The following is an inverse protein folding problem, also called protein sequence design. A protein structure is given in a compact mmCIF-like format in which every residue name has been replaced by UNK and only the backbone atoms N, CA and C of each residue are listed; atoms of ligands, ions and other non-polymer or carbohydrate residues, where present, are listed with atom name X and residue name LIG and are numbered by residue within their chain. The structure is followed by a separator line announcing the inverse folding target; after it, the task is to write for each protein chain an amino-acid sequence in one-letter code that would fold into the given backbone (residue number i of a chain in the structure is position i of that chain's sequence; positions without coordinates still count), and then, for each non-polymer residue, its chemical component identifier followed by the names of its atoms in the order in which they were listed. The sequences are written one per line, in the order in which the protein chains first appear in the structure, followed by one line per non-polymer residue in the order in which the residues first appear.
data_IF_303393585579
#
_entry.id   IF_303393585579
#
_cell.length_a   1.000
_cell.length_b   1.000
_cell.length_c   1.000
_cell.angle_alpha   90.00
_cell.angle_beta   90.00
_cell.angle_gamma   90.00
#
_symmetry.space_group_name_H-M   'P 1'
#
loop_
_entity.id
_entity.type
_entity.pdbx_description
1 polymer ?
#
# COMPACT_ATOMS: atom_id res chain seq x y z
N UNK A 1 48.14 -46.07 6.59
CA UNK A 1 48.05 -45.07 7.27
C UNK A 1 47.15 -44.26 6.41
N UNK A 2 45.48 -44.28 6.42
CA UNK A 2 45.04 -43.19 6.10
C UNK A 2 44.93 -42.08 6.93
N UNK A 3 44.94 -40.73 6.55
CA UNK A 3 45.11 -39.61 7.70
C UNK A 3 43.04 -38.82 7.73
N UNK A 4 43.19 -39.01 9.18
CA UNK A 4 41.70 -38.92 9.70
C UNK A 4 41.72 -37.22 9.33
N UNK A 5 40.15 -37.67 8.45
CA UNK A 5 39.57 -36.34 8.41
C UNK A 5 38.41 -35.84 9.29
N UNK A 6 39.17 -34.61 10.16
CA UNK A 6 38.16 -34.05 11.41
C UNK A 6 37.01 -33.56 10.68
N UNK A 7 36.08 -33.82 10.97
CA UNK A 7 35.27 -32.70 10.49
C UNK A 7 35.18 -31.33 10.78
N UNK A 8 35.37 -30.37 9.74
CA UNK A 8 35.80 -28.70 10.66
C UNK A 8 34.24 -28.42 10.99
N UNK A 9 35.12 -26.86 12.12
CA UNK A 9 33.75 -26.84 12.91
C UNK A 9 32.61 -26.33 12.52
N UNK A 10 31.73 -26.95 12.94
CA UNK A 10 30.66 -26.62 12.94
C UNK A 10 30.23 -24.89 13.06
N UNK A 11 29.70 -24.06 11.73
CA UNK A 11 29.60 -22.73 11.44
C UNK A 11 28.63 -22.14 13.21
N UNK A 12 29.35 -21.86 14.03
CA UNK A 12 28.59 -21.47 15.37
C UNK A 12 27.87 -19.69 14.61
N UNK A 13 25.77 -19.80 14.48
CA UNK A 13 26.09 -18.28 13.89
C UNK A 13 26.69 -17.28 14.50
N UNK A 14 27.06 -16.38 13.96
CA UNK A 14 27.14 -14.77 14.29
C UNK A 14 26.00 -13.96 14.83
N UNK A 15 26.61 -13.52 16.34
CA UNK A 15 25.98 -12.86 16.89
C UNK A 15 24.98 -11.40 15.80
N UNK A 16 24.81 -10.96 15.06
CA UNK A 16 24.95 -10.45 13.61
C UNK A 16 23.83 -11.34 13.30
N UNK A 17 24.23 -12.96 13.07
CA UNK A 17 23.08 -13.72 12.84
C UNK A 17 22.45 -13.99 13.48
N UNK A 18 22.63 -13.85 14.20
CA UNK A 18 21.37 -14.17 15.56
C UNK A 18 20.38 -13.22 15.92
N UNK A 19 21.21 -11.65 16.12
CA UNK A 19 20.31 -10.47 16.28
C UNK A 19 18.93 -10.30 14.74
N UNK A 20 19.42 -10.58 13.74
CA UNK A 20 18.83 -10.06 13.06
C UNK A 20 17.50 -11.30 12.53
N UNK A 21 17.55 -13.05 13.04
CA UNK A 21 17.41 -14.00 12.81
C UNK A 21 16.00 -13.28 14.23
N UNK A 22 16.40 -13.00 15.35
CA UNK A 22 15.06 -12.31 16.19
C UNK A 22 14.37 -11.80 15.99
N UNK A 23 15.05 -10.21 15.05
CA UNK A 23 14.15 -9.35 13.99
C UNK A 23 13.15 -9.86 13.19
N UNK A 24 13.56 -11.11 12.97
CA UNK A 24 12.93 -11.41 11.89
C UNK A 24 11.54 -12.44 12.54
N UNK A 25 11.44 -12.69 13.42
CA UNK A 25 10.77 -13.65 14.18
C UNK A 25 9.66 -12.69 15.20
N UNK A 26 10.27 -11.91 15.46
CA UNK A 26 9.22 -10.44 15.97
C UNK A 26 8.62 -9.37 14.84
N UNK A 27 9.34 -9.78 13.89
CA UNK A 27 8.32 -8.92 13.11
C UNK A 27 7.39 -9.56 12.41
N UNK A 28 7.30 -10.96 12.02
CA UNK A 28 5.86 -11.89 12.14
C UNK A 28 5.43 -12.19 13.58
N UNK A 29 5.58 -11.57 14.67
CA UNK A 29 4.65 -12.22 15.72
C UNK A 29 4.24 -10.55 15.82
N UNK A 30 4.48 -9.75 15.22
CA UNK A 30 3.81 -8.78 15.30
C UNK A 30 2.91 -8.33 14.10
N UNK A 31 2.89 -8.89 13.10
CA UNK A 31 2.75 -8.61 11.74
C UNK A 31 1.54 -9.90 11.08
N UNK A 32 1.92 -10.82 11.36
CA UNK A 32 1.09 -12.21 11.08
C UNK A 32 0.45 -12.47 11.95
N UNK A 33 -1.09 -12.19 11.81
CA UNK A 33 -1.76 -13.12 12.79
C UNK A 33 -1.84 -14.68 13.27
N UNK A 34 -1.73 -15.38 12.35
CA UNK A 34 -1.38 -16.61 12.51
C UNK A 34 -0.52 -16.85 13.15
N UNK A 35 0.84 -16.53 13.24
CA UNK A 35 2.06 -16.79 13.86
C UNK A 35 2.08 -16.35 15.10
N UNK A 36 1.44 -15.15 15.60
CA UNK A 36 0.99 -14.93 17.01
C UNK A 36 -0.12 -15.44 17.73
N UNK A 37 -1.29 -16.47 17.30
CA UNK A 37 -1.76 -16.98 17.39
C UNK A 37 -1.12 -18.06 18.08
N UNK A 38 -0.70 -18.78 16.62
CA UNK A 38 0.38 -20.26 17.19
C UNK A 38 1.29 -19.77 18.48
N UNK A 39 1.98 -18.78 18.65
CA UNK A 39 2.80 -17.99 19.84
C UNK A 39 1.73 -18.16 21.04
N UNK A 40 0.40 -17.41 21.10
CA UNK A 40 0.01 -17.28 22.56
C UNK A 40 -0.83 -19.02 22.61
N UNK A 41 -0.73 -19.63 21.77
CA UNK A 41 -1.70 -20.84 22.11
C UNK A 41 -0.63 -21.62 23.01
N UNK A 42 0.76 -21.81 22.10
CA UNK A 42 1.31 -23.28 22.44
C UNK A 42 3.31 -22.58 22.77
N UNK A 43 3.25 -21.51 22.90
CA UNK A 43 4.71 -20.43 23.35
C UNK A 43 5.50 -20.74 22.67
N UNK A 44 7.12 -20.17 22.87
CA UNK A 44 7.60 -20.40 21.36
C UNK A 44 8.21 -21.57 20.85
N UNK A 45 7.93 -22.63 21.80
CA UNK A 45 7.95 -23.94 21.33
C UNK A 45 6.82 -24.83 19.97
N UNK A 46 5.73 -23.93 19.97
CA UNK A 46 4.68 -24.33 18.96
C UNK A 46 5.82 -24.32 17.67
N UNK A 47 4.66 -26.29 17.57
CA UNK A 47 5.90 -26.36 16.16
C UNK A 47 5.15 -25.28 14.64
N UNK A 48 4.31 -24.85 14.88
CA UNK A 48 3.92 -23.93 13.65
C UNK A 48 4.72 -22.55 13.63
N UNK A 49 5.83 -22.76 14.66
CA UNK A 49 6.36 -20.96 14.45
C UNK A 49 8.09 -21.73 14.18
N UNK A 50 7.99 -23.00 13.63
CA UNK A 50 9.50 -23.61 12.94
C UNK A 50 10.54 -22.99 14.09
N UNK A 51 10.71 -22.93 15.03
CA UNK A 51 11.91 -22.25 16.16
C UNK A 51 12.76 -23.02 16.68
N UNK A 52 13.92 -22.93 16.33
CA UNK A 52 15.09 -23.55 16.98
C UNK A 52 15.51 -23.45 18.25
N UNK A 53 16.17 -24.35 19.34
CA UNK A 53 16.21 -24.13 20.47
C UNK A 53 16.92 -22.48 20.72
N UNK A 54 17.78 -21.94 20.43
CA UNK A 54 18.48 -20.82 20.46
C UNK A 54 17.44 -20.15 20.75
N UNK A 55 16.22 -19.53 19.19
CA UNK A 55 15.50 -18.96 19.65
C UNK A 55 14.30 -19.01 20.98
N UNK A 56 13.91 -20.45 20.73
CA UNK A 56 12.74 -20.85 21.50
C UNK A 56 13.25 -19.93 23.09
N UNK A 57 14.37 -20.15 23.53
CA UNK A 57 15.18 -19.06 24.85
C UNK A 57 15.21 -17.84 24.89
N UNK A 58 15.60 -17.25 23.51
CA UNK A 58 15.53 -15.63 23.23
C UNK A 58 13.59 -15.08 23.56
N UNK A 59 12.97 -16.18 23.33
CA UNK A 59 11.60 -15.64 23.45
C UNK A 59 10.80 -16.21 24.76
N UNK A 60 11.03 -16.82 25.47
CA UNK A 60 10.39 -17.78 26.79
C UNK A 60 9.91 -16.64 27.48
N UNK A 61 10.34 -15.19 27.58
CA UNK A 61 9.85 -14.63 28.40
C UNK A 61 9.46 -13.24 27.57
N UNK A 62 8.13 -13.25 26.54
CA UNK A 62 7.67 -12.37 25.60
C UNK A 62 6.47 -12.59 26.52
N UNK A 63 5.75 -10.94 26.80
CA UNK A 63 4.52 -10.90 27.35
C UNK A 63 3.48 -11.52 26.27
N UNK A 64 2.55 -12.31 26.19
CA UNK A 64 2.03 -13.17 25.47
C UNK A 64 0.42 -11.75 25.39
N UNK A 65 -0.07 -11.25 26.61
CA UNK A 65 -0.87 -10.44 26.66
C UNK A 65 -0.63 -9.28 26.04
N UNK A 66 0.66 -8.48 26.35
CA UNK A 66 1.36 -7.72 25.54
C UNK A 66 1.28 -7.78 24.25
N UNK A 67 1.90 -9.02 23.86
CA UNK A 67 1.75 -8.96 22.50
C UNK A 67 0.58 -9.16 21.69
N UNK A 68 -0.57 -9.74 22.36
CA UNK A 68 -1.87 -9.61 21.70
C UNK A 68 -2.05 -8.31 21.70
N UNK A 69 -1.79 -7.63 22.50
CA UNK A 69 -2.54 -6.22 22.59
C UNK A 69 -1.88 -5.23 21.35
N UNK A 70 -0.40 -5.52 21.09
CA UNK A 70 -0.03 -4.60 20.13
C UNK A 70 -0.86 -5.21 18.67
N UNK A 71 -0.75 -6.43 18.47
CA UNK A 71 -1.25 -7.44 16.95
C UNK A 71 -2.53 -5.98 17.44
N UNK A 72 -3.80 -5.95 18.34
CA UNK A 72 -4.74 -5.57 17.89
C UNK A 72 -4.47 -3.97 17.77
N UNK A 73 -3.73 -3.09 18.21
CA UNK A 73 -3.45 -1.63 17.87
C UNK A 73 -2.69 -1.90 16.44
N UNK A 74 -2.05 -2.21 16.13
CA UNK A 74 -1.93 -2.19 14.68
C UNK A 74 -2.47 -2.40 13.44
N UNK A 75 -3.84 -3.62 13.95
CA UNK A 75 -4.86 -3.78 13.11
C UNK A 75 -5.78 -2.57 12.74
N UNK A 76 -6.07 -2.17 14.43
CA UNK A 76 -6.68 -0.85 14.72
C UNK A 76 -6.37 0.18 14.23
N UNK A 77 -5.12 0.40 14.02
CA UNK A 77 -4.62 1.55 13.79
C UNK A 77 -4.54 1.82 11.98
N UNK A 78 -4.19 0.59 11.31
CA UNK A 78 -4.61 0.36 10.10
C UNK A 78 -5.95 0.98 9.37
N UNK A 79 -6.77 0.09 9.84
CA UNK A 79 -8.25 0.51 9.53
C UNK A 79 -9.02 1.30 10.34
N UNK A 80 -8.74 2.16 11.21
CA UNK A 80 -9.54 3.32 11.52
C UNK A 80 -8.91 4.95 11.26
N UNK A 81 -7.43 4.66 10.87
CA UNK A 81 -6.33 5.21 11.21
C UNK A 81 -5.63 5.65 12.83
N UNK A 82 -4.64 6.41 13.03
CA UNK A 82 -4.06 6.83 14.05
C UNK A 82 -3.44 8.31 13.97
N UNK A 83 -3.44 8.46 15.56
CA UNK A 83 -2.81 10.00 15.69
C UNK A 83 -1.04 10.41 14.89
N UNK A 84 -0.99 10.57 13.57
CA UNK A 84 -0.32 10.67 13.09
C UNK A 84 0.49 9.74 11.81
N UNK A 85 -0.35 9.10 12.00
CA UNK A 85 -1.01 7.83 10.15
C UNK A 85 -1.44 8.31 8.95
N UNK A 86 -2.25 9.46 9.14
CA UNK A 86 -3.00 9.88 8.36
C UNK A 86 -4.70 8.73 8.66
N UNK A 87 -5.87 8.95 7.73
CA UNK A 87 -7.02 7.82 7.68
C UNK A 87 -6.57 6.64 7.32
N UNK A 88 -7.08 5.97 7.94
CA UNK A 88 -6.93 4.47 8.05
C UNK A 88 -7.83 3.75 6.51
N UNK A 89 -7.75 2.35 6.19
CA UNK A 89 -8.10 1.71 5.75
C UNK A 89 -10.15 1.84 5.51
N UNK A 90 -10.88 2.20 6.41
CA UNK A 90 -12.15 2.28 6.32
C UNK A 90 -12.56 3.47 6.17
N UNK A 91 -11.57 4.50 6.49
CA UNK A 91 -11.80 5.99 5.71
C UNK A 91 -11.31 6.25 4.54
N UNK A 92 -10.58 5.39 3.42
CA UNK A 92 -9.96 5.89 2.17
C UNK A 92 -10.97 4.87 1.29
N UNK A 93 -10.80 3.35 1.85
CA UNK A 93 -11.33 2.68 1.12
C UNK A 93 -13.04 2.16 1.63
N UNK A 94 -14.13 2.73 1.78
CA UNK A 94 -15.33 2.72 2.21
C UNK A 94 -15.84 1.61 1.31
N UNK A 95 -15.92 2.07 -0.14
CA UNK A 95 -17.20 1.28 -0.60
C UNK A 95 -16.01 0.15 -1.03
N UNK A 96 -15.26 0.02 -1.62
CA UNK A 96 -14.41 -1.51 -2.03
C UNK A 96 -14.18 -1.96 -0.85
N UNK A 97 -14.09 -1.77 0.82
CA UNK A 97 -14.17 -2.61 1.62
C UNK A 97 -15.83 -3.59 1.93
N UNK A 98 -17.00 -2.15 1.84
CA UNK A 98 -18.17 -3.18 1.44
C UNK A 98 -18.17 -4.18 0.80
N UNK A 99 -17.96 -4.07 -0.70
CA UNK A 99 -17.98 -4.91 -1.92
C UNK A 99 -17.03 -5.86 -1.44
N UNK A 100 -16.06 -6.03 -1.28
CA UNK A 100 -14.77 -7.30 -0.87
C UNK A 100 -15.70 -7.87 0.45
N UNK A 101 -16.12 -7.44 1.37
CA UNK A 101 -17.27 -8.07 2.73
C UNK A 101 -18.63 -8.87 2.08
N UNK A 102 -19.44 -8.24 1.15
CA UNK A 102 -20.40 -8.69 0.13
C UNK A 102 -19.87 -9.92 -0.43
N UNK A 103 -18.73 -9.75 -1.37
CA UNK A 103 -18.07 -11.33 -2.10
C UNK A 103 -17.31 -12.35 -1.05
N UNK A 104 -16.93 -11.99 -0.24
CA UNK A 104 -16.05 -12.78 0.54
C UNK A 104 -16.62 -12.99 2.20
N UNK A 105 -17.80 -12.33 2.40
CA UNK A 105 -17.88 -12.70 3.76
C UNK A 105 -17.03 -11.97 4.67
N UNK A 106 -15.86 -11.63 4.62
CA UNK A 106 -14.87 -11.09 5.47
C UNK A 106 -14.45 -9.43 6.15
N UNK A 107 -14.63 -9.37 6.80
CA UNK A 107 -14.53 -7.78 7.84
C UNK A 107 -13.32 -7.36 7.67
N UNK A 108 -13.43 -5.77 6.99
CA UNK A 108 -12.88 -4.75 7.25
C UNK A 108 -10.98 -5.32 8.14
N UNK A 109 -11.49 -6.16 9.13
CA UNK A 109 -10.17 -6.21 10.26
C UNK A 109 -9.61 -7.48 9.76
N UNK A 110 -10.35 -8.64 8.93
CA UNK A 110 -10.23 -9.57 8.88
C UNK A 110 -9.04 -9.25 7.14
N UNK A 111 -9.49 -8.42 6.83
CA UNK A 111 -8.92 -8.13 5.40
C UNK A 111 -7.51 -7.19 5.71
N UNK A 112 -7.67 -6.50 6.70
CA UNK A 112 -6.32 -5.98 7.13
C UNK A 112 -5.36 -6.81 7.65
N UNK A 113 -5.57 -7.94 9.00
CA UNK A 113 -4.71 -9.02 9.14
C UNK A 113 -4.22 -9.44 8.06
N UNK A 114 -5.00 -9.58 7.05
CA UNK A 114 -3.85 -10.51 5.51
C UNK A 114 -2.87 -8.83 4.61
N UNK A 115 -3.78 -8.00 4.24
CA UNK A 115 -3.21 -7.27 4.36
C UNK A 115 -1.45 -6.50 5.44
N UNK A 116 -1.88 -7.02 6.34
CA UNK A 116 -0.72 -6.33 7.61
C UNK A 116 0.24 -7.45 7.45
N UNK A 117 0.42 -8.46 7.19
CA UNK A 117 1.28 -9.71 7.27
C UNK A 117 2.02 -9.72 5.49
N UNK A 118 1.11 -8.86 4.47
CA UNK A 118 1.73 -8.70 3.19
C UNK A 118 3.11 -7.93 2.96
N UNK A 119 3.60 -8.39 1.48
CA UNK A 119 4.74 -8.04 1.89
C UNK A 119 4.73 -6.37 0.94
N UNK A 120 3.59 -5.99 1.06
CA UNK A 120 2.95 -4.42 0.22
C UNK A 120 2.90 -3.67 1.21
N UNK A 121 2.55 -4.60 2.46
CA UNK A 121 2.31 -3.68 4.08
C UNK A 121 3.61 -3.19 4.23
N UNK A 122 4.78 -3.83 4.16
CA UNK A 122 6.17 -3.93 4.65
C UNK A 122 6.69 -2.70 3.93
N UNK A 123 6.40 -2.12 2.65
CA UNK A 123 6.47 -1.37 2.00
C UNK A 123 6.35 -0.07 2.52
N UNK A 124 5.16 -0.18 2.97
CA UNK A 124 5.18 1.30 3.97
C UNK A 124 5.27 1.38 5.07
N UNK A 125 5.96 0.72 5.47
CA UNK A 125 6.18 0.74 7.41
C UNK A 125 7.70 0.53 7.43
N UNK A 126 8.50 0.24 5.91
CA UNK A 126 10.08 0.50 6.31
C UNK A 126 10.64 1.90 5.90
N UNK A 127 9.39 2.87 5.40
CA UNK A 127 9.52 4.20 4.87
C UNK A 127 11.03 5.03 5.76
N UNK A 128 10.91 4.76 7.14
CA UNK A 128 12.13 5.89 7.83
C UNK A 128 13.62 5.38 7.43
N UNK A 129 13.84 4.07 6.59
CA UNK A 129 14.65 3.36 6.11
C UNK A 129 14.73 2.88 4.95
N UNK A 130 14.39 2.70 3.73
CA UNK A 130 14.25 2.61 2.66
C UNK A 130 15.65 3.20 2.01
N UNK A 131 16.67 2.20 1.19
CA UNK A 131 18.01 2.93 0.54
C UNK A 131 17.24 4.03 -0.65
N UNK A 132 16.39 4.12 -0.86
CA UNK A 132 16.32 4.87 -2.07
C UNK A 132 15.23 5.71 -1.10
N UNK A 133 15.13 6.55 -0.27
CA UNK A 133 15.25 7.38 0.57
C UNK A 133 13.43 8.10 0.60
N UNK A 134 12.66 6.90 0.21
CA UNK A 134 10.96 7.68 0.45
C UNK A 134 10.68 6.07 0.00
N UNK A 135 9.57 6.03 1.20
CA UNK A 135 8.40 4.81 0.90
C UNK A 135 7.18 4.92 0.23
N UNK A 136 6.15 3.76 0.02
CA UNK A 136 5.12 4.32 -0.43
C UNK A 136 3.83 4.47 0.36
N UNK A 137 2.63 5.21 0.04
CA UNK A 137 1.48 5.53 1.13
C UNK A 137 0.65 4.35 0.96
N UNK A 138 0.00 4.10 2.33
CA UNK A 138 -0.62 3.24 2.90
C UNK A 138 -1.71 2.79 1.63
N UNK A 139 -2.47 3.88 0.95
CA UNK A 139 -3.57 3.52 -0.07
C UNK A 139 -2.87 2.99 -1.49
N UNK A 140 -1.36 3.41 -1.29
CA UNK A 140 -0.65 2.27 -2.74
C UNK A 140 -0.69 1.01 -2.32
N UNK A 141 0.05 1.16 -1.54
CA UNK A 141 0.34 -0.50 -0.83
C UNK A 141 -1.36 -1.33 -1.05
N UNK A 142 -2.10 -0.83 -0.41
CA UNK A 142 -3.44 -1.47 -0.60
C UNK A 142 -4.16 -1.83 -1.88
N UNK A 143 -4.10 -1.10 -2.25
CA UNK A 143 -4.58 -1.26 -3.83
C UNK A 143 -3.27 -2.26 -4.62
N UNK A 144 -2.13 -2.16 -5.02
CA UNK A 144 -1.30 -3.36 -4.94
C UNK A 144 -1.37 -4.93 -4.21
N UNK A 145 -1.89 -4.57 -3.17
CA UNK A 145 -2.03 -5.59 -1.85
C UNK A 145 -3.31 -6.77 -2.84
N UNK A 146 -4.60 -5.74 -3.04
CA UNK A 146 -5.74 -5.87 -3.86
C UNK A 146 -5.74 -6.81 -4.92
N UNK A 147 -4.55 -6.07 -5.89
CA UNK A 147 -4.55 -6.28 -7.47
C UNK A 147 -3.69 -7.61 -7.32
N UNK A 148 -2.34 -7.50 -6.40
CA UNK A 148 -1.59 -9.17 -6.61
C UNK A 148 -2.09 -10.11 -5.54
N UNK A 149 -3.19 -10.01 -5.00
CA UNK A 149 -3.50 -11.45 -3.81
C UNK A 149 -4.22 -12.45 -4.60
N UNK A 150 -5.27 -11.90 -5.40
CA UNK A 150 -6.39 -13.29 -5.96
C UNK A 150 -7.11 -13.17 -5.13
N UNK A 151 -7.24 -12.66 -4.20
CA UNK A 151 -8.42 -13.23 -2.92
C UNK A 151 -9.66 -12.36 -3.26
N UNK A 152 -9.58 -11.15 -4.07
CA UNK A 152 -10.66 -10.94 -4.31
C UNK A 152 -11.75 -10.43 -5.97
N UNK A 153 -11.09 -12.01 -6.44
CA UNK A 153 -11.82 -12.49 -7.55
C UNK A 153 -10.09 -12.52 -8.82
N UNK A 154 -11.14 -13.04 -10.57
CA UNK A 154 -10.24 -12.93 -11.43
C UNK A 154 -10.36 -11.81 -11.98
N UNK A 155 -9.60 -10.58 -12.09
CA UNK A 155 -9.35 -10.07 -13.68
C UNK A 155 -9.66 -10.44 -14.59
N UNK A 156 -11.03 -10.76 -14.92
CA UNK A 156 -11.12 -10.94 -16.54
C UNK A 156 -11.67 -12.02 -16.45
N UNK A 157 -13.04 -12.02 -16.76
CA UNK A 157 -14.09 -13.06 -18.43
C UNK A 157 -14.61 -12.25 -17.91
N UNK A 158 -15.55 -11.01 -19.44
CA UNK A 158 -16.40 -10.85 -19.85
C UNK A 158 -18.24 -11.51 -19.40
N UNK A 159 -18.76 -11.16 -18.76
CA UNK A 159 -19.61 -11.53 -18.44
C UNK A 159 -20.12 -11.44 -17.10
N UNK A 160 -19.61 -11.43 -16.05
CA UNK A 160 -19.70 -11.44 -14.89
C UNK A 160 -18.39 -11.11 -13.96
N UNK A 161 -18.58 -9.71 -12.96
CA UNK A 161 -17.85 -9.04 -12.18
C UNK A 161 -15.96 -8.92 -12.62
N UNK A 162 -16.10 -7.62 -13.01
CA UNK A 162 -14.70 -7.16 -12.91
C UNK A 162 -14.49 -7.36 -11.69
N UNK A 163 -12.93 -7.87 -11.18
CA UNK A 163 -12.20 -7.94 -9.78
C UNK A 163 -12.35 -6.08 -9.19
N UNK A 164 -12.64 -5.85 -7.37
CA UNK A 164 -12.74 -4.87 -6.78
C UNK A 164 -11.77 -3.95 -7.35
N UNK A 165 -10.91 -3.91 -7.68
CA UNK A 165 -9.37 -3.19 -8.45
C UNK A 165 -9.81 -1.85 -8.83
N UNK A 166 -10.80 -1.86 -10.11
CA UNK A 166 -11.20 -0.40 -10.55
C UNK A 166 -11.11 0.82 -9.78
N UNK A 167 -12.50 -0.47 -8.28
CA UNK A 167 -13.45 0.79 -7.35
C UNK A 167 -11.70 1.02 -6.54
N UNK A 168 -10.93 0.14 -5.98
CA UNK A 168 -9.61 0.48 -5.15
C UNK A 168 -8.90 1.61 -5.52
N UNK A 169 -8.56 1.60 -7.11
CA UNK A 169 -7.42 2.18 -7.63
C UNK A 169 -8.27 3.64 -7.66
N UNK A 170 -9.48 3.52 -8.10
CA UNK A 170 -10.14 5.13 -7.49
C UNK A 170 -10.40 5.82 -6.07
N UNK A 171 -10.63 4.93 -5.39
CA UNK A 171 -10.26 5.19 -3.82
C UNK A 171 -8.93 5.58 -3.59
N UNK A 172 -7.86 4.77 -3.89
CA UNK A 172 -6.50 5.05 -3.97
C UNK A 172 -6.10 6.18 -4.33
N UNK A 173 -6.64 6.47 -5.54
CA UNK A 173 -6.03 7.67 -6.26
C UNK A 173 -6.88 9.08 -5.69
N UNK A 174 -7.74 8.83 -4.81
CA UNK A 174 -8.08 10.27 -4.41
C UNK A 174 -7.45 10.56 -3.27
N UNK A 175 -7.26 9.23 -2.22
CA UNK A 175 -6.38 9.47 -1.07
C UNK A 175 -4.68 9.82 -1.68
N UNK A 176 -4.62 9.50 -2.47
CA UNK A 176 -2.83 9.76 -2.53
C UNK A 176 -2.92 11.22 -3.20
N UNK A 177 -3.97 11.50 -4.01
CA UNK A 177 -4.19 13.07 -4.89
C UNK A 177 -4.15 14.01 -3.73
N UNK A 178 -5.33 13.99 -2.59
CA UNK A 178 -5.27 14.25 -1.42
C UNK A 178 -3.73 14.58 -0.21
N UNK A 179 -3.42 13.36 -0.14
CA UNK A 179 -2.07 13.46 0.66
C UNK A 179 -1.03 14.27 -0.09
N UNK A 180 -0.74 13.99 -1.38
CA UNK A 180 -0.07 15.45 -2.16
C UNK A 180 -0.58 16.49 -1.58
N UNK A 181 -1.96 16.75 -1.64
CA UNK A 181 -2.15 18.03 -1.32
C UNK A 181 -2.20 18.59 0.14
N UNK A 182 -2.04 17.84 0.68
CA UNK A 182 -1.36 17.97 2.31
C UNK A 182 0.13 18.11 2.77
N UNK A 183 0.88 18.06 1.40
CA UNK A 183 2.44 18.07 1.66
C UNK A 183 3.04 16.41 1.73
N UNK A 184 2.41 15.41 1.96
CA UNK A 184 2.78 13.95 2.06
C UNK A 184 3.64 13.67 0.88
N UNK A 185 3.97 14.60 -0.57
CA UNK A 185 4.91 14.32 -1.46
C UNK A 185 6.38 14.42 -1.15
N UNK A 186 6.61 15.02 0.11
CA UNK A 186 8.01 14.71 0.48
C UNK A 186 8.70 14.02 1.43
N UNK A 187 7.40 12.76 1.90
CA UNK A 187 8.35 11.66 2.57
C UNK A 187 7.98 10.46 1.85
N UNK A 188 7.18 10.39 0.56
CA UNK A 188 6.73 9.47 -0.26
C UNK A 188 6.97 9.27 -1.90
N UNK A 189 7.49 8.48 -2.38
CA UNK A 189 7.16 7.61 -3.62
C UNK A 189 5.73 7.72 -4.46
N UNK A 190 5.26 8.09 -5.40
CA UNK A 190 4.29 8.05 -5.69
C UNK A 190 4.19 7.38 -7.13
N UNK A 191 3.48 5.68 -6.70
CA UNK A 191 3.76 5.19 -8.20
C UNK A 191 2.56 4.14 -8.20
N UNK A 192 1.27 5.02 -8.38
CA UNK A 192 0.28 4.57 -8.81
C UNK A 192 -0.34 4.25 -10.03
N UNK A 193 -0.50 3.27 -10.51
CA UNK A 193 -0.37 2.95 -12.01
C UNK A 193 -1.25 3.92 -12.72
N UNK A 194 -0.41 4.32 -13.88
CA UNK A 194 -0.74 5.67 -14.93
C UNK A 194 -0.84 6.60 -14.56
N UNK A 195 -0.18 7.09 -13.11
CA UNK A 195 0.25 8.39 -12.77
C UNK A 195 2.01 8.83 -13.08
N UNK A 196 1.83 10.02 -13.25
CA UNK A 196 3.23 10.58 -13.08
C UNK A 196 3.60 11.78 -12.39
N UNK A 197 4.72 12.33 -11.83
CA UNK A 197 4.75 13.46 -11.01
C UNK A 197 5.78 14.29 -11.75
N UNK A 198 5.83 15.84 -11.92
CA UNK A 198 6.11 16.65 -12.33
C UNK A 198 6.78 17.80 -11.58
N UNK A 199 7.41 18.40 -11.15
CA UNK A 199 7.94 19.43 -10.54
C UNK A 199 7.12 19.63 -9.23
N UNK A 200 6.79 18.27 -8.67
CA UNK A 200 5.66 18.25 -7.30
C UNK A 200 4.46 18.14 -7.92
N UNK A 201 4.22 18.05 -8.52
CA UNK A 201 2.82 17.88 -9.13
C UNK A 201 2.34 16.78 -9.63
N UNK A 202 1.34 15.89 -9.13
CA UNK A 202 0.83 14.52 -9.61
C UNK A 202 -0.15 15.10 -10.85
N UNK A 203 -0.22 14.03 -11.50
CA UNK A 203 -1.16 13.91 -12.92
C UNK A 203 -1.46 12.34 -13.41
N UNK A 204 -2.76 11.90 -12.92
CA UNK A 204 -2.80 10.32 -13.48
C UNK A 204 -4.05 11.07 -14.12
N UNK A 205 -4.45 10.27 -15.21
CA UNK A 205 -5.64 9.89 -15.76
C UNK A 205 -6.04 7.75 -15.98
N UNK A 206 -7.26 7.88 -15.70
CA UNK A 206 -7.91 6.83 -15.56
C UNK A 206 -9.40 6.41 -16.46
N UNK A 207 -9.27 5.80 -17.48
CA UNK A 207 -10.73 5.41 -17.90
C UNK A 207 -10.66 4.20 -16.93
N UNK A 208 -12.00 3.76 -16.70
CA UNK A 208 -13.06 3.19 -15.86
C UNK A 208 -13.93 2.31 -16.70
N UNK A 209 -13.93 1.93 -17.94
CA UNK A 209 -15.04 1.16 -18.53
C UNK A 209 -15.49 -0.31 -18.15
N UNK A 210 -14.01 -0.83 -17.61
CA UNK A 210 -14.33 -2.25 -17.24
C UNK A 210 -14.98 -1.99 -16.20
N UNK A 211 -15.15 -1.36 -15.39
CA UNK A 211 -15.72 -1.77 -14.14
C UNK A 211 -17.31 -1.31 -14.47
N UNK A 212 -18.48 -2.40 -13.40
CA UNK A 212 -19.19 -2.47 -13.25
C UNK A 212 -20.15 -0.91 -13.14
N UNK A 213 -21.09 -0.99 -14.11
CA UNK A 213 -21.69 0.30 -14.55
C UNK A 213 -22.27 1.23 -13.04
N UNK A 214 -23.05 -0.20 -11.74
CA UNK A 214 -23.57 0.32 -10.45
C UNK A 214 -22.58 0.75 -9.37
N UNK A 215 -21.04 0.72 -9.90
CA UNK A 215 -20.08 1.38 -9.35
C UNK A 215 -20.56 3.19 -9.64
N UNK A 216 -20.67 3.75 -10.57
CA UNK A 216 -20.84 5.05 -11.35
C UNK A 216 -19.70 5.74 -11.28
N UNK A 217 -18.13 4.58 -11.75
CA UNK A 217 -16.81 5.23 -12.00
C UNK A 217 -17.25 5.83 -13.61
N UNK A 218 -16.52 6.86 -13.27
CA UNK A 218 -16.29 7.63 -15.03
C UNK A 218 -14.85 7.89 -14.81
N UNK A 219 -14.53 8.41 -16.29
CA UNK A 219 -13.18 8.66 -16.66
C UNK A 219 -13.29 9.92 -15.90
N UNK A 220 -11.85 9.82 -15.19
CA UNK A 220 -11.60 10.84 -14.32
C UNK A 220 -9.72 11.15 -14.34
N UNK A 221 -9.64 12.78 -14.17
CA UNK A 221 -8.64 12.88 -13.51
C UNK A 221 -8.01 13.35 -12.58
N UNK A 222 -7.01 13.11 -11.89
CA UNK A 222 -6.69 13.56 -10.94
C UNK A 222 -4.92 14.46 -10.94
N UNK A 223 -5.32 15.75 -10.55
CA UNK A 223 -4.30 16.55 -10.58
C UNK A 223 -4.04 17.32 -9.58
N UNK A 224 -2.58 16.49 -8.58
CA UNK A 224 -2.47 17.52 -7.25
C UNK A 224 -0.68 18.12 -7.25
N UNK A 225 -1.19 18.74 -6.74
CA UNK A 225 -0.02 19.50 -6.08
C UNK A 225 0.19 20.09 -4.74
N UNK A 226 1.13 20.71 -4.13
CA UNK A 226 0.66 21.28 -2.70
C UNK A 226 -0.07 22.40 -2.29
N UNK A 227 -1.25 22.03 -0.97
CA UNK A 227 -2.73 22.80 -1.27
C UNK A 227 -2.86 22.75 -2.10
N UNK A 228 -3.07 22.41 -3.05
CA UNK A 228 -3.92 22.30 -4.23
C UNK A 228 -4.20 20.23 -4.80
N UNK A 229 -5.37 20.34 -4.79
CA UNK A 229 -5.87 18.72 -5.59
C UNK A 229 -7.58 19.22 -6.24
N UNK A 230 -7.04 18.84 -7.85
CA UNK A 230 -8.42 18.45 -8.66
C UNK A 230 -8.64 17.43 -9.14
N UNK A 231 -9.62 16.72 -8.91
CA UNK A 231 -10.12 15.57 -9.11
C UNK A 231 -11.64 15.65 -9.71
N UNK A 232 -11.93 14.99 -10.87
CA UNK A 232 -13.06 15.43 -11.72
C UNK A 232 -12.70 14.27 -13.01
N UNK A 233 -13.93 14.81 -13.45
CA UNK A 233 -13.84 13.83 -15.04
C UNK A 233 -13.20 14.32 -16.13
N UNK A 234 -13.39 13.99 -17.12
CA UNK A 234 -12.41 14.28 -18.15
C UNK A 234 -12.59 12.87 -19.53
N UNK A 235 -12.31 14.05 -20.25
CA UNK A 235 -11.46 12.93 -22.18
C UNK A 235 -9.93 12.45 -21.74
N UNK A 236 -9.48 11.64 -22.21
CA UNK A 236 -8.01 11.74 -21.93
C UNK A 236 -7.27 12.91 -22.85
N UNK A 237 -8.06 13.09 -23.91
CA UNK A 237 -7.66 14.22 -24.93
C UNK A 237 -7.56 15.29 -24.03
N UNK A 238 -7.81 15.46 -23.43
CA UNK A 238 -7.92 16.61 -22.15
C UNK A 238 -7.30 16.83 -21.61
N UNK A 239 -6.97 15.90 -20.64
CA UNK A 239 -5.40 15.35 -19.53
C UNK A 239 -4.46 15.99 -20.71
N UNK A 240 -4.15 15.06 -21.59
CA UNK A 240 -3.01 14.99 -22.08
C UNK A 240 -2.59 16.50 -22.96
N UNK A 241 -3.39 16.69 -22.95
CA UNK A 241 -3.22 18.24 -23.46
C UNK A 241 -3.05 19.55 -21.84
N UNK A 242 -3.34 19.00 -20.80
CA UNK A 242 -3.16 19.49 -20.09
C UNK A 242 -1.68 19.31 -19.57
N UNK A 243 -1.72 17.98 -19.67
CA UNK A 243 -0.25 17.88 -19.06
C UNK A 243 1.03 17.91 -19.93
N UNK A 244 0.72 18.35 -21.15
CA UNK A 244 1.26 18.93 -22.31
C UNK A 244 1.71 20.02 -21.85
N UNK A 245 1.03 21.13 -21.26
CA UNK A 245 1.03 22.45 -20.81
C UNK A 245 1.87 22.01 -19.54
N UNK A 246 1.18 21.39 -18.50
CA UNK A 246 2.41 21.38 -17.39
C UNK A 246 3.95 20.87 -17.38
N UNK A 247 4.03 19.97 -18.09
CA UNK A 247 5.35 19.58 -18.86
C UNK A 247 5.88 20.22 -20.06
N UNK A 248 5.57 21.59 -20.09
CA UNK A 248 6.25 22.65 -21.22
C UNK A 248 6.31 22.12 -22.45
N UNK A 249 5.34 20.95 -22.92
CA UNK A 249 4.93 20.73 -24.15
C UNK A 249 4.15 21.26 -24.61
N UNK A 250 3.26 22.08 -24.01
CA UNK A 250 2.13 22.88 -24.96
C UNK A 250 2.47 23.73 -26.13
N UNK A 251 3.91 24.11 -26.71
CA UNK A 251 3.90 24.78 -27.96
C UNK A 251 3.53 23.84 -29.38
N UNK A 252 3.19 22.71 -29.38
CA UNK A 252 2.54 21.85 -30.74
C UNK A 252 1.04 22.10 -30.20
N UNK A 253 0.11 23.17 -29.21
CA UNK A 253 -1.10 23.10 -29.24
C UNK A 253 -1.32 24.10 -30.22
N UNK A 254 -2.26 24.53 -30.38
CA UNK A 254 -3.00 25.85 -31.26
C UNK A 254 -2.91 26.89 -30.26
N UNK A 255 -2.63 28.11 -30.69
CA UNK A 255 -2.09 29.06 -29.72
C UNK A 255 -3.64 29.48 -28.78
N UNK A 256 -4.61 28.98 -29.18
CA UNK A 256 -5.81 29.78 -28.09
C UNK A 256 -6.45 28.35 -27.41
N UNK A 257 -6.16 26.72 -27.53
CA UNK A 257 -6.51 26.16 -27.05
C UNK A 257 -4.99 25.79 -25.94
N UNK A 258 -3.78 26.47 -25.93
CA UNK A 258 -2.99 26.72 -24.97
C UNK A 258 -3.17 27.85 -24.02
N UNK A 259 -3.31 28.47 -24.67
CA UNK A 259 -4.10 29.81 -23.39
C UNK A 259 -5.36 29.25 -22.85
N UNK A 260 -6.22 28.92 -23.50
CA UNK A 260 -7.48 28.07 -22.36
C UNK A 260 -7.05 27.36 -21.50
N UNK A 261 -5.76 26.22 -22.14
CA UNK A 261 -5.41 25.25 -20.97
C UNK A 261 -4.86 26.21 -19.46
N UNK A 262 -3.62 26.73 -19.96
CA UNK A 262 -3.28 27.75 -18.93
C UNK A 262 -3.66 28.70 -18.09
N UNK A 263 -5.06 29.33 -18.64
CA UNK A 263 -5.94 29.79 -18.12
C UNK A 263 -7.16 28.58 -16.50
N UNK A 264 -7.12 27.60 -17.44
CA UNK A 264 -7.72 26.30 -16.69
C UNK A 264 -6.82 26.04 -15.42
N UNK A 265 -5.76 25.98 -15.69
CA UNK A 265 -4.37 25.32 -14.95
C UNK A 265 -4.17 26.65 -14.00
N UNK A 266 -4.03 28.06 -13.99
CA UNK A 266 -4.11 29.01 -13.12
C UNK A 266 -5.47 29.03 -12.16
N UNK A 267 -6.39 29.12 -13.06
CA UNK A 267 -7.58 28.74 -12.20
C UNK A 267 -7.94 28.21 -10.89
N UNK A 268 -6.83 26.53 -11.01
CA UNK A 268 -6.63 25.54 -10.32
C UNK A 268 -5.74 25.56 -9.31
N UNK A 269 -4.45 26.76 -10.13
CA UNK A 269 -3.31 27.02 -8.94
C UNK A 269 -2.64 25.69 -9.30
N UNK A 270 -2.07 25.09 -10.67
CA UNK A 270 -1.38 24.40 -10.89
C UNK A 270 -0.48 24.89 -11.97
N UNK A 271 0.34 25.66 -11.71
CA UNK A 271 1.39 26.32 -12.93
C UNK A 271 2.29 27.32 -11.89
#
# INVERSE_FOLDING_TARGET
MLPDHLPGPAHRPTESGRHERILHVLDRLLHDKSVRTAFIEGGPSHPGLGLDADLITAFERVDVRELAQVGRNIRSEVVSGGTGTGPGLGRIFPRSLEVVRERTGRTPHEIAELFIASPQFQEFRDVPFSPAGRGRLLPECFHRFVAESGLFGPSGALGEAAGVEPLVHHEAAVAVAQAIATGAGATFDVGLAGSAVHEGTLYAFRDYAEAPAAWGLVPTMYLAAPDRCVIGGGSRAVFDALVAVLTGRGEELAPKVREALENRLGAWGLR
#
